data_IF_328625783927
#
_entry.id   IF_328625783927
#
_cell.length_a   1.000
_cell.length_b   1.000
_cell.length_c   1.000
_cell.angle_alpha   90.00
_cell.angle_beta   90.00
_cell.angle_gamma   90.00
#
_symmetry.space_group_name_H-M   'P 1'
#
loop_
_entity.id
_entity.type
_entity.pdbx_description
1 polymer ?
#
# COMPACT_ATOMS: atom_id res chain seq x y z
N UNK A 1 1.64 10.86 -4.85
CA UNK A 1 0.65 9.98 -4.16
C UNK A 1 0.76 10.18 -2.82
N UNK A 2 -0.44 10.19 -1.94
CA UNK A 2 -0.45 10.62 -0.10
C UNK A 2 -1.69 9.60 -0.04
N UNK A 3 -1.09 9.40 1.24
CA UNK A 3 -2.80 8.00 1.94
C UNK A 3 -3.62 9.96 2.17
N UNK A 4 -5.40 9.26 2.08
CA UNK A 4 -5.90 9.82 2.64
C UNK A 4 -5.58 10.12 4.14
N UNK A 5 -6.25 11.09 4.74
CA UNK A 5 -6.33 11.65 6.28
C UNK A 5 -6.76 10.90 7.44
N UNK A 6 -7.91 10.54 6.90
CA UNK A 6 -8.14 9.14 7.76
C UNK A 6 -8.03 8.33 8.53
N UNK A 7 -7.09 7.99 6.95
CA UNK A 7 -6.88 6.54 6.80
C UNK A 7 -5.52 6.08 7.89
N UNK A 8 -6.05 5.19 8.93
CA UNK A 8 -4.45 4.80 9.93
C UNK A 8 -4.24 2.98 8.91
N UNK A 9 -3.13 3.25 9.26
CA UNK A 9 -2.21 2.02 8.98
C UNK A 9 -1.55 1.80 9.90
N UNK A 10 -1.78 0.30 10.85
CA UNK A 10 -1.37 -0.53 11.82
C UNK A 10 -1.23 -1.99 11.20
N UNK A 11 -0.58 -2.37 12.45
CA UNK A 11 -0.02 -4.01 12.74
C UNK A 11 -0.82 -4.55 13.51
N UNK A 12 -1.93 -5.35 13.16
CA UNK A 12 -2.43 -5.90 14.46
C UNK A 12 -2.11 -7.26 14.42
N UNK A 13 -1.40 -7.52 15.75
CA UNK A 13 -0.38 -8.96 15.30
C UNK A 13 0.43 -9.11 14.54
N UNK A 14 -0.17 -10.59 14.10
CA UNK A 14 0.29 -11.09 12.60
C UNK A 14 -0.08 -10.14 11.33
N UNK A 15 -1.60 -9.37 11.04
CA UNK A 15 -1.99 -8.99 10.07
C UNK A 15 -1.25 -7.69 10.20
N UNK A 16 -1.64 -6.91 9.12
CA UNK A 16 -1.53 -5.54 8.87
C UNK A 16 -2.89 -4.63 8.40
N UNK A 17 -3.41 -3.69 8.75
CA UNK A 17 -4.89 -3.05 8.18
C UNK A 17 -4.54 -1.99 8.12
N UNK A 18 -5.80 -1.65 6.93
CA UNK A 18 -5.90 -0.23 6.69
C UNK A 18 -7.02 0.25 7.36
N UNK A 19 -7.33 1.04 8.15
CA UNK A 19 -8.89 1.72 8.78
C UNK A 19 -8.68 2.78 8.94
N UNK A 20 -10.12 3.09 7.38
CA UNK A 20 -10.61 4.29 7.30
C UNK A 20 -11.70 4.85 8.05
N UNK A 21 -11.22 5.58 8.97
CA UNK A 21 -12.30 6.36 10.12
C UNK A 21 -13.38 7.20 9.81
N UNK A 22 -13.51 7.40 8.23
CA UNK A 22 -14.48 8.01 7.71
C UNK A 22 -15.70 7.41 7.29
N UNK A 23 -15.56 6.04 6.70
CA UNK A 23 -16.22 4.90 6.32
C UNK A 23 -16.41 3.89 7.78
N UNK A 24 -15.46 4.29 8.79
CA UNK A 24 -15.58 3.53 9.68
C UNK A 24 -15.43 1.94 9.21
N UNK A 25 -14.86 1.86 8.54
CA UNK A 25 -14.12 0.19 7.39
C UNK A 25 -12.89 -0.33 8.10
N UNK A 26 -12.44 -1.55 8.22
CA UNK A 26 -11.23 -2.05 7.97
C UNK A 26 -10.93 -2.64 7.10
N UNK A 27 -9.73 -2.91 6.64
CA UNK A 27 -8.94 -3.34 5.53
C UNK A 27 -8.17 -4.38 5.64
N UNK A 28 -7.79 -5.40 5.91
CA UNK A 28 -6.92 -6.52 6.25
C UNK A 28 -6.13 -6.13 4.47
N UNK A 29 -4.51 -6.09 5.41
CA UNK A 29 -3.92 -6.41 3.79
C UNK A 29 -2.65 -7.07 4.14
N UNK A 30 -2.50 -7.89 2.66
CA UNK A 30 -1.01 -9.13 3.00
C UNK A 30 0.29 -7.66 3.34
N UNK A 31 1.08 -9.19 3.33
CA UNK A 31 2.32 -8.48 3.54
C UNK A 31 2.88 -7.26 2.87
N UNK A 32 2.82 -7.25 1.15
CA UNK A 32 3.15 -6.77 0.11
C UNK A 32 2.11 -5.35 -0.05
N UNK A 33 1.00 -5.54 0.56
CA UNK A 33 0.13 -4.52 0.37
C UNK A 33 0.37 -3.63 1.49
N UNK A 34 0.43 -3.83 2.77
CA UNK A 34 1.41 -2.69 3.61
C UNK A 34 2.83 -2.71 3.70
N UNK A 35 3.92 -2.84 3.18
CA UNK A 35 5.05 -2.45 2.62
C UNK A 35 4.46 -1.24 1.88
N UNK A 36 3.64 -1.98 0.10
CA UNK A 36 3.55 -0.33 -0.54
C UNK A 36 2.88 0.61 -0.08
N UNK A 37 1.62 0.75 1.15
CA UNK A 37 1.09 1.42 1.75
C UNK A 37 1.99 2.07 2.50
N UNK A 38 2.70 1.62 3.93
CA UNK A 38 4.27 2.41 4.56
C UNK A 38 4.92 2.82 3.83
N UNK A 39 5.39 2.22 2.11
CA UNK A 39 5.96 2.91 1.35
C UNK A 39 5.70 4.48 0.81
N UNK A 40 4.38 4.55 0.73
CA UNK A 40 3.55 5.82 0.40
C UNK A 40 3.01 6.68 1.41
N UNK A 41 2.98 6.04 2.69
CA UNK A 41 3.08 7.03 3.62
C UNK A 41 4.45 7.71 4.25
N UNK A 42 5.84 7.09 4.00
CA UNK A 42 6.55 7.75 4.07
C UNK A 42 7.21 8.43 2.95
N UNK A 43 6.57 8.60 1.58
CA UNK A 43 6.78 9.23 0.75
C UNK A 43 7.74 8.91 -0.42
N UNK A 44 8.02 7.41 -0.07
CA UNK A 44 8.88 6.54 -1.22
C UNK A 44 8.84 6.91 -2.37
N UNK A 45 9.44 6.66 -3.47
CA UNK A 45 8.94 6.99 -4.65
C UNK A 45 8.81 5.46 -5.15
N UNK A 46 7.55 5.68 -6.27
CA UNK A 46 7.55 4.06 -7.13
C UNK A 46 8.44 3.14 -7.34
N UNK A 47 9.71 3.12 -7.34
CA UNK A 47 10.57 2.51 -7.81
C UNK A 47 11.36 2.15 -6.70
N UNK A 48 11.51 3.39 -5.72
CA UNK A 48 11.84 2.99 -4.28
C UNK A 48 11.20 1.78 -3.53
N UNK A 49 9.83 1.32 -3.85
CA UNK A 49 8.24 0.67 -3.08
C UNK A 49 9.13 -0.65 -3.71
N UNK A 50 8.82 -0.73 -5.23
CA UNK A 50 9.30 -1.74 -6.11
C UNK A 50 10.58 -2.34 -5.91
N UNK A 51 12.04 -1.45 -5.74
CA UNK A 51 12.52 -1.98 -4.90
C UNK A 51 12.65 -2.84 -3.85
N UNK A 52 12.00 -2.38 -2.95
CA UNK A 52 12.06 -3.17 -1.57
C UNK A 52 11.39 -3.99 -2.13
N UNK A 53 10.10 -4.24 -2.84
CA UNK A 53 9.61 -5.64 -2.72
C UNK A 53 10.21 -6.74 -3.81
N UNK A 54 10.98 -6.23 -4.86
CA UNK A 54 12.25 -7.28 -5.33
C UNK A 54 13.19 -7.90 -4.35
N UNK A 55 13.46 -7.07 -3.81
CA UNK A 55 14.74 -7.33 -2.31
C UNK A 55 14.16 -8.46 -1.53
N UNK A 56 12.63 -7.58 -0.74
CA UNK A 56 11.91 -8.77 0.06
C UNK A 56 11.41 -9.79 0.30
N UNK A 57 11.15 -10.22 -1.54
CA UNK A 57 10.63 -11.25 -1.81
C UNK A 57 11.59 -11.76 -3.01
N UNK A 58 12.46 -11.33 -3.42
CA UNK A 58 13.20 -12.11 -4.62
C UNK A 58 12.53 -12.27 -5.86
N UNK A 59 11.45 -11.81 -6.53
CA UNK A 59 10.47 -11.73 -7.51
C UNK A 59 11.14 -10.73 -8.45
N UNK A 60 10.66 -11.29 -9.87
CA UNK A 60 11.13 -10.06 -10.71
C UNK A 60 10.70 -9.26 -10.78
N UNK A 61 11.29 -8.00 -11.19
CA UNK A 61 10.60 -6.58 -11.62
C UNK A 61 9.35 -6.17 -12.22
N UNK A 62 9.48 -6.55 -12.90
CA UNK A 62 8.06 -6.45 -13.69
C UNK A 62 6.90 -7.56 -12.91
N UNK A 63 6.78 -8.46 -11.93
CA UNK A 63 5.67 -9.06 -11.05
C UNK A 63 5.87 -7.74 -9.76
N UNK A 64 6.89 -7.53 -9.15
CA UNK A 64 7.06 -6.41 -8.65
C UNK A 64 6.13 -5.32 -9.09
N UNK A 65 6.52 -5.34 -10.04
CA UNK A 65 5.49 -3.52 -10.62
C UNK A 65 4.09 -4.01 -11.01
N UNK A 66 3.72 -4.72 -11.28
CA UNK A 66 1.83 -5.72 -11.40
C UNK A 66 1.32 -5.40 -10.19
N UNK A 67 2.18 -5.96 -9.05
CA UNK A 67 1.69 -5.94 -8.02
C UNK A 67 1.57 -4.63 -7.24
N UNK A 68 2.38 -3.50 -7.74
CA UNK A 68 2.19 -2.42 -7.43
C UNK A 68 1.33 -1.96 -7.47
N UNK A 69 0.99 -1.56 -9.11
CA UNK A 69 0.24 -1.21 -9.91
C UNK A 69 -1.40 -1.66 -9.49
N UNK A 70 -1.44 -3.48 -9.36
CA UNK A 70 -2.79 -3.78 -8.85
C UNK A 70 -3.27 -3.07 -7.68
N UNK A 71 -2.10 -3.25 -6.68
CA UNK A 71 -2.60 -2.71 -4.88
C UNK A 71 -2.99 -1.14 -5.32
N UNK A 72 -1.95 -0.34 -5.78
CA UNK A 72 -2.39 0.92 -6.06
C UNK A 72 -3.89 1.65 -6.63
N UNK A 73 -3.97 0.58 -7.53
CA UNK A 73 -5.25 0.54 -8.17
C UNK A 73 -7.20 0.51 -7.34
N UNK A 74 -6.55 -0.77 -6.70
CA UNK A 74 -7.80 -1.64 -5.57
C UNK A 74 -7.60 -0.04 -4.40
N UNK A 75 -6.34 0.43 -3.73
CA UNK A 75 -6.59 1.26 -2.99
C UNK A 75 -7.34 2.67 -3.61
N UNK A 76 -6.88 3.39 -4.87
CA UNK A 76 -8.10 4.50 -5.54
C UNK A 76 -9.43 4.08 -5.76
N UNK A 77 -9.66 2.96 -5.77
CA UNK A 77 -11.20 2.26 -6.25
C UNK A 77 -11.30 2.22 -5.10
N UNK A 78 -11.24 1.73 -3.81
CA UNK A 78 -11.36 2.31 -2.38
C UNK A 78 -11.48 3.71 -1.64
N UNK A 79 -10.97 4.63 -2.52
CA UNK A 79 -11.12 5.74 -2.17
C UNK A 79 -9.53 5.99 -0.67
N UNK A 80 -8.74 5.30 -0.49
CA UNK A 80 -7.95 5.15 0.67
C UNK A 80 -6.71 5.82 0.23
N UNK A 81 -6.53 6.02 -0.79
CA UNK A 81 -5.55 7.00 -1.24
C UNK A 81 -5.41 8.24 -2.43
N UNK A 82 -4.72 9.44 -2.16
CA UNK A 82 -5.43 10.71 -3.28
C UNK A 82 -4.02 11.24 -4.03
N UNK A 83 -4.11 11.23 -5.30
CA UNK A 83 -2.37 11.16 -5.98
C UNK A 83 -3.21 11.47 -7.37
N UNK A 84 -3.20 12.78 -8.11
CA UNK A 84 -3.54 13.06 -9.33
C UNK A 84 -2.42 12.02 -10.48
N UNK A 85 -3.08 11.49 -11.22
CA UNK A 85 -2.99 10.59 -12.34
C UNK A 85 -1.35 11.34 -12.74
#
# INVERSE_FOLDING_TARGET
MKIKKDVLIQKMGDSFVAYDNETSTLHELNETGFLILSGIEKKKSKQEIIKGIVRKYKVSKNKAEGDYEEFVGALKTKDLIVGKK
#
